data_IF_327151588576
#
_entry.id   IF_327151588576
#
_cell.length_a   1.000
_cell.length_b   1.000
_cell.length_c   1.000
_cell.angle_alpha   90.00
_cell.angle_beta   90.00
_cell.angle_gamma   90.00
#
_symmetry.space_group_name_H-M   'P 1'
#
loop_
_entity.id
_entity.type
_entity.pdbx_description
1 polymer ?
#
# COMPACT_ATOMS: atom_id res chain seq x y z
N UNK A 1 -14.06 5.05 19.44
CA UNK A 1 -15.11 5.56 17.59
C UNK A 1 -14.51 6.95 17.85
N UNK A 2 -13.98 8.06 18.25
CA UNK A 2 -13.67 9.55 18.08
C UNK A 2 -12.50 9.50 16.99
N UNK A 3 -11.43 8.82 17.08
CA UNK A 3 -10.31 8.67 16.37
C UNK A 3 -10.72 8.15 14.96
N UNK A 4 -11.81 7.47 14.57
CA UNK A 4 -12.19 7.24 13.48
C UNK A 4 -12.63 8.36 12.63
N UNK A 5 -13.76 9.19 13.36
CA UNK A 5 -14.42 10.02 12.70
C UNK A 5 -13.31 11.09 12.38
N UNK A 6 -12.55 11.76 13.03
CA UNK A 6 -10.74 12.42 13.30
C UNK A 6 -10.59 12.31 11.69
N UNK A 7 -10.51 10.77 12.05
CA UNK A 7 -9.61 10.34 10.57
C UNK A 7 -10.15 10.69 8.99
N UNK A 8 -12.05 10.57 8.98
CA UNK A 8 -12.52 10.16 8.19
C UNK A 8 -12.78 12.08 7.58
N UNK A 9 -13.17 12.51 8.62
CA UNK A 9 -12.68 14.17 8.66
C UNK A 9 -11.30 14.55 7.98
N UNK A 10 -10.21 14.38 8.34
CA UNK A 10 -8.61 14.56 7.94
C UNK A 10 -8.61 14.16 6.07
N UNK A 11 -9.24 12.88 5.89
CA UNK A 11 -9.13 12.73 4.46
C UNK A 11 -10.31 13.47 3.48
N UNK A 12 -11.61 13.52 3.96
CA UNK A 12 -12.27 14.27 3.24
C UNK A 12 -11.86 15.42 2.77
N UNK A 13 -11.43 15.68 1.44
CA UNK A 13 -11.18 16.88 0.27
C UNK A 13 -12.27 17.56 0.39
N UNK A 14 -12.38 18.97 0.32
CA UNK A 14 -13.75 19.60 0.16
C UNK A 14 -14.66 19.65 -0.98
N UNK A 15 -14.77 18.55 -1.87
CA UNK A 15 -15.42 18.97 -2.94
C UNK A 15 -16.06 17.44 -2.76
N UNK A 16 -16.12 16.64 -1.90
CA UNK A 16 -17.20 15.26 -1.84
C UNK A 16 -17.28 14.29 -2.82
N UNK A 17 -16.40 14.38 -3.72
CA UNK A 17 -16.16 13.26 -4.99
C UNK A 17 -14.77 12.97 -5.02
N UNK A 18 -15.09 11.74 -4.83
CA UNK A 18 -14.47 10.47 -5.22
C UNK A 18 -12.45 10.78 -4.56
N UNK A 19 -12.69 9.98 -3.28
CA UNK A 19 -11.39 9.31 -3.05
C UNK A 19 -10.90 8.02 -3.76
N UNK A 20 -9.91 8.41 -4.79
CA UNK A 20 -9.13 6.78 -5.43
C UNK A 20 -9.56 5.99 -4.48
N UNK A 21 -9.17 5.75 -3.32
CA UNK A 21 -9.46 4.21 -2.80
C UNK A 21 -10.74 4.31 -1.62
N UNK A 22 -11.63 3.97 -1.75
CA UNK A 22 -12.79 4.22 -0.21
C UNK A 22 -12.20 3.43 1.10
N UNK A 23 -11.93 3.97 1.83
CA UNK A 23 -11.38 3.77 3.16
C UNK A 23 -12.06 2.49 3.72
N UNK A 24 -13.50 2.81 3.06
CA UNK A 24 -14.65 1.31 3.86
C UNK A 24 -14.66 0.61 3.58
N UNK A 25 -14.53 0.71 2.22
CA UNK A 25 -14.19 -0.83 1.71
C UNK A 25 -13.02 -1.60 1.98
N UNK A 26 -12.15 -0.91 1.77
CA UNK A 26 -10.48 -1.02 2.17
C UNK A 26 -10.75 -2.45 3.81
N UNK A 27 -11.75 -1.54 4.11
CA UNK A 27 -10.97 -1.92 5.81
C UNK A 27 -11.95 -3.22 5.92
N UNK A 28 -13.75 -3.12 4.99
CA UNK A 28 -13.99 -4.61 4.86
C UNK A 28 -13.68 -5.23 3.98
N UNK A 29 -12.84 -5.65 2.99
CA UNK A 29 -12.00 -6.12 2.46
C UNK A 29 -10.86 -7.19 3.28
N UNK A 30 -10.05 -6.05 4.10
CA UNK A 30 -8.67 -6.22 5.14
C UNK A 30 -9.74 -7.54 6.16
N UNK A 31 -10.40 -7.10 6.73
CA UNK A 31 -10.98 -7.95 7.66
C UNK A 31 -11.52 -9.26 6.86
N UNK A 32 -12.08 -9.26 6.00
CA UNK A 32 -12.70 -10.77 5.42
C UNK A 32 -11.36 -11.42 5.18
N UNK A 33 -10.38 -10.44 4.34
CA UNK A 33 -9.29 -11.42 4.28
C UNK A 33 -8.15 -11.99 5.54
N UNK A 34 -8.19 -10.88 6.38
CA UNK A 34 -7.96 -11.33 7.60
C UNK A 34 -8.48 -12.79 8.09
N UNK A 35 -9.95 -13.14 7.56
CA UNK A 35 -10.45 -14.58 8.14
C UNK A 35 -10.13 -15.69 7.78
N UNK A 36 -9.41 -15.55 6.67
CA UNK A 36 -8.77 -16.87 5.70
C UNK A 36 -7.72 -16.65 5.75
N UNK A 37 -6.73 -15.47 6.38
CA UNK A 37 -4.93 -15.66 6.36
C UNK A 37 -4.97 -16.44 8.07
N UNK A 38 -4.18 -17.09 7.94
CA UNK A 38 -4.10 -18.09 9.52
C UNK A 38 -3.04 -16.95 9.85
N UNK A 39 -2.95 -15.96 10.60
CA UNK A 39 -2.49 -14.69 10.79
C UNK A 39 -0.92 -14.31 10.15
N UNK A 40 -1.44 -14.83 9.03
CA UNK A 40 0.06 -14.17 8.20
C UNK A 40 -0.21 -12.94 8.11
N UNK A 41 1.07 -12.22 8.32
CA UNK A 41 1.03 -10.74 8.01
C UNK A 41 2.06 -10.33 7.59
N UNK A 42 2.49 -11.10 6.87
CA UNK A 42 4.07 -10.44 6.03
C UNK A 42 2.97 -9.99 4.33
N UNK A 43 3.41 -8.78 3.85
CA UNK A 43 2.27 -7.91 2.96
C UNK A 43 3.05 -8.89 1.48
N UNK A 44 4.15 -9.73 1.26
CA UNK A 44 4.48 -9.65 0.25
C UNK A 44 3.88 -11.70 0.30
N UNK A 45 3.69 -12.69 1.56
CA UNK A 45 3.14 -13.78 1.19
C UNK A 45 1.77 -13.07 1.02
N UNK A 46 1.00 -11.89 1.58
CA UNK A 46 -0.53 -11.91 1.62
C UNK A 46 -0.60 -11.37 -0.02
N UNK A 47 -0.37 -10.66 -0.25
CA UNK A 47 0.13 -10.29 -2.01
C UNK A 47 0.02 -11.78 -3.06
N UNK A 48 1.17 -12.48 -2.47
CA UNK A 48 1.10 -13.81 -3.23
C UNK A 48 -0.55 -14.77 -2.98
N UNK A 49 -0.89 -14.86 -1.83
CA UNK A 49 -1.85 -15.83 -1.82
C UNK A 49 -3.09 -15.16 -2.45
N UNK A 50 -3.52 -13.37 -2.68
CA UNK A 50 -4.63 -13.17 -3.30
C UNK A 50 -4.34 -13.43 -4.79
N UNK A 51 -2.78 -13.34 -5.52
CA UNK A 51 -2.57 -13.57 -6.92
C UNK A 51 -2.76 -15.15 -6.72
N UNK A 52 -2.37 -15.94 -6.39
CA UNK A 52 -2.34 -17.65 -6.31
C UNK A 52 -3.64 -18.00 -6.19
N UNK A 53 -4.94 -17.09 -5.45
CA UNK A 53 -5.76 -17.88 -5.69
C UNK A 53 -6.96 -16.99 -6.08
N UNK A 54 -6.32 -15.94 -7.23
CA UNK A 54 -7.15 -15.27 -8.10
C UNK A 54 -8.17 -14.23 -7.41
N UNK A 55 -7.53 -13.76 -6.30
CA UNK A 55 -9.09 -12.88 -5.39
C UNK A 55 -8.89 -11.16 -5.44
N UNK A 56 -7.95 -11.07 -6.48
CA UNK A 56 -7.79 -9.92 -6.90
C UNK A 56 -8.92 -9.19 -7.19
N UNK A 57 -10.38 -9.81 -7.61
CA UNK A 57 -11.34 -9.00 -8.44
C UNK A 57 -12.23 -9.20 -7.32
N UNK A 58 -11.87 -10.05 -6.04
CA UNK A 58 -12.40 -9.72 -4.44
C UNK A 58 -11.93 -8.83 -3.78
N UNK A 59 -10.82 -8.36 -4.15
CA UNK A 59 -9.93 -7.30 -2.90
C UNK A 59 -9.19 -6.61 -3.70
N UNK A 60 -10.01 -5.96 -4.67
CA UNK A 60 -9.62 -5.12 -5.82
C UNK A 60 -8.73 -3.53 -4.71
N UNK A 61 -9.06 -3.30 -4.06
CA UNK A 61 -8.58 -2.09 -2.65
C UNK A 61 -7.43 -2.73 -2.26
N UNK A 62 -7.49 -3.86 -1.43
CA UNK A 62 -6.16 -4.52 -0.35
C UNK A 62 -5.38 -4.61 -1.67
N UNK A 63 -5.40 -5.67 -2.89
CA UNK A 63 -3.97 -5.40 -3.70
C UNK A 63 -3.50 -4.59 -4.22
N UNK A 64 -3.94 -3.05 -4.35
CA UNK A 64 -3.61 -1.91 -5.08
C UNK A 64 -2.95 -1.68 -3.39
N UNK A 65 -3.86 -1.56 -2.36
CA UNK A 65 -2.53 -0.76 -0.69
C UNK A 65 -1.40 -1.82 -1.20
N UNK A 66 -1.87 -3.06 -1.12
CA UNK A 66 -0.09 -4.22 -0.88
C UNK A 66 0.85 -3.73 -2.03
N UNK A 67 0.37 -3.74 -3.16
CA UNK A 67 1.33 -3.26 -4.38
C UNK A 67 2.42 -1.51 -3.90
N UNK A 68 1.22 -0.76 -3.23
CA UNK A 68 2.12 0.32 -2.74
C UNK A 68 2.62 0.31 -1.74
N UNK A 69 1.89 -0.29 -0.71
CA UNK A 69 3.14 -0.80 0.45
C UNK A 69 4.07 -1.26 0.01
N UNK A 70 4.26 -2.34 -1.06
CA UNK A 70 5.94 -2.86 -1.10
C UNK A 70 6.80 -2.38 -2.25
N UNK A 71 5.90 -1.45 -3.30
CA UNK A 71 6.73 -0.80 -4.08
C UNK A 71 7.42 0.71 -3.36
N UNK A 72 6.78 1.49 -2.65
CA UNK A 72 6.92 2.49 -1.68
C UNK A 72 8.47 2.63 -1.30
N UNK A 73 8.52 1.16 0.15
CA UNK A 73 10.07 1.20 0.32
C UNK A 73 11.53 0.62 -0.62
N UNK A 74 10.64 0.06 -1.66
CA UNK A 74 11.68 -0.98 -2.68
C UNK A 74 12.27 0.84 -3.62
N UNK A 75 10.78 1.80 -3.76
CA UNK A 75 11.40 2.93 -4.85
C UNK A 75 12.21 3.29 -3.90
N UNK A 76 11.77 3.92 -2.56
CA UNK A 76 12.78 4.82 -1.95
C UNK A 76 13.97 4.03 -1.85
N UNK A 77 14.37 3.15 -1.26
CA UNK A 77 15.47 2.25 -1.20
C UNK A 77 16.20 2.27 -2.78
N UNK A 78 16.10 2.18 -3.82
CA UNK A 78 16.17 2.18 -4.98
C UNK A 78 16.90 3.51 -5.51
N UNK A 79 15.94 4.65 -5.33
CA UNK A 79 16.32 6.00 -5.08
C UNK A 79 17.43 6.18 -4.46
N UNK A 80 17.60 5.85 -3.01
CA UNK A 80 18.22 6.15 -2.43
C UNK A 80 19.88 5.25 -2.48
N UNK A 81 20.24 4.26 -3.24
CA UNK A 81 21.07 3.71 -3.58
C UNK A 81 21.20 4.18 -5.07
N UNK A 82 20.52 4.50 -5.98
CA UNK A 82 20.98 5.28 -7.55
C UNK A 82 21.43 6.67 -7.16
N UNK A 83 20.98 7.23 -6.13
CA UNK A 83 21.47 9.03 -5.52
C UNK A 83 22.85 8.56 -4.97
N UNK A 84 23.08 7.67 -3.96
CA UNK A 84 24.41 7.66 -3.74
C UNK A 84 25.69 7.10 -5.17
N UNK A 85 25.13 5.97 -6.20
CA UNK A 85 25.63 5.87 -7.26
C UNK A 85 26.05 6.98 -8.18
N UNK A 86 25.16 7.99 -8.03
CA UNK A 86 25.56 9.41 -8.56
C UNK A 86 26.29 10.30 -8.27
N UNK A 87 26.27 10.22 -6.87
CA UNK A 87 27.52 11.24 -6.08
C UNK A 87 28.49 10.64 -5.94
N UNK A 88 29.13 8.90 -6.07
CA UNK A 88 30.17 8.42 -6.40
C UNK A 88 30.79 8.99 -8.05
N UNK A 89 29.95 8.96 -8.88
CA UNK A 89 30.59 9.29 -10.38
C UNK A 89 30.94 10.52 -10.32
N UNK A 90 29.95 11.80 -9.96
CA UNK A 90 30.16 13.00 -9.76
C UNK A 90 31.43 13.48 -9.30
N UNK A 91 31.89 12.64 -7.76
CA UNK A 91 33.00 12.54 -7.28
C UNK A 91 34.56 12.49 -7.93
N UNK A 92 34.09 11.04 -8.63
CA UNK A 92 35.33 10.70 -9.35
C UNK A 92 35.63 11.19 -10.52
N UNK A 93 34.97 12.29 -11.03
CA UNK A 93 35.11 12.96 -12.92
C UNK A 93 36.11 14.65 -11.52
N UNK A 94 36.15 14.72 -10.40
CA UNK A 94 36.24 15.99 -10.21
C UNK A 94 38.15 15.69 -9.63
#
# INVERSE_FOLDING_TARGET
MKCCKDLQLALSSNDGLNSDINSVELCEEINTLQKHLKNENDPKAILQFICENKLIELFPNVYVALRILLTLPVTAASAERSFSKLKIVKNYLR
#
